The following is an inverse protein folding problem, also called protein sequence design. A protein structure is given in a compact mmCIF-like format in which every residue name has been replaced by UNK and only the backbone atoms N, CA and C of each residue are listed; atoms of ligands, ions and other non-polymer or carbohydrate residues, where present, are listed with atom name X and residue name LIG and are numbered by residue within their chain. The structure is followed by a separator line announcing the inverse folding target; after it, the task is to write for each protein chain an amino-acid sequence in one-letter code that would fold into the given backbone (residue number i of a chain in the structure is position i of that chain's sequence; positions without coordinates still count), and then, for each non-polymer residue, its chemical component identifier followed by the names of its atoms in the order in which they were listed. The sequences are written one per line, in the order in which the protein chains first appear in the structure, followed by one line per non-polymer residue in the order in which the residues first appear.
data_IF_278108464484
#
_entry.id   IF_278108464484
#
_cell.length_a   1.000
_cell.length_b   1.000
_cell.length_c   1.000
_cell.angle_alpha   90.00
_cell.angle_beta   90.00
_cell.angle_gamma   90.00
#
_symmetry.space_group_name_H-M   'P 1'
#
loop_
_entity.id
_entity.type
_entity.pdbx_description
1 polymer ?
#
# COMPACT_ATOMS: atom_id res chain seq x y z
N UNK A 1 -0.03 -25.71 6.60
CA UNK A 1 0.48 -25.01 5.20
C UNK A 1 2.07 -24.36 5.40
N UNK A 2 3.55 -24.86 5.66
CA UNK A 2 4.37 -24.25 5.88
C UNK A 2 4.87 -23.16 5.57
N UNK A 3 4.68 -23.22 3.87
CA UNK A 3 5.08 -22.16 2.61
C UNK A 3 4.52 -20.90 3.58
N UNK A 4 3.11 -20.88 3.97
CA UNK A 4 2.41 -19.55 3.92
C UNK A 4 2.99 -19.00 5.07
N UNK A 5 3.04 -19.92 6.29
CA UNK A 5 3.55 -20.05 7.73
C UNK A 5 4.70 -18.56 7.24
N UNK A 6 5.93 -19.06 6.37
CA UNK A 6 7.57 -18.66 6.63
C UNK A 6 6.84 -17.26 5.48
N UNK A 7 6.31 -17.17 4.61
CA UNK A 7 5.70 -16.05 3.91
C UNK A 7 5.35 -14.72 4.85
N UNK A 8 4.20 -15.40 5.74
CA UNK A 8 3.26 -14.56 6.82
C UNK A 8 4.66 -14.07 8.05
N UNK A 9 5.78 -15.08 8.24
CA UNK A 9 6.67 -14.55 9.73
C UNK A 9 7.61 -13.59 9.22
N UNK A 10 7.97 -14.08 7.62
CA UNK A 10 9.30 -13.21 6.96
C UNK A 10 8.85 -11.89 6.76
N UNK A 11 7.53 -11.52 6.00
CA UNK A 11 7.09 -10.24 5.85
C UNK A 11 6.30 -9.69 6.37
N UNK A 12 5.52 -10.63 7.65
CA UNK A 12 4.46 -10.04 8.18
C UNK A 12 4.96 -8.42 9.16
N UNK A 13 6.71 -7.98 9.38
CA UNK A 13 7.17 -7.25 10.02
C UNK A 13 7.57 -5.95 8.67
N UNK A 14 7.07 -6.26 7.19
CA UNK A 14 7.43 -5.53 6.34
C UNK A 14 5.58 -5.21 5.31
N UNK A 15 4.65 -5.64 6.88
CA UNK A 15 3.54 -5.46 6.19
C UNK A 15 2.75 -6.10 5.26
N UNK A 16 3.26 -7.60 5.13
CA UNK A 16 2.14 -8.68 4.29
C UNK A 16 1.26 -9.23 5.48
N UNK A 17 0.17 -9.17 5.39
CA UNK A 17 -0.72 -9.97 6.17
C UNK A 17 -1.11 -11.29 4.93
N UNK A 18 -1.04 -12.55 6.01
CA UNK A 18 -1.94 -13.82 5.24
C UNK A 18 -3.50 -13.93 5.94
N UNK A 19 -4.24 -14.29 5.48
CA UNK A 19 -5.65 -14.50 5.28
C UNK A 19 -5.79 -15.61 5.02
N UNK A 20 -6.00 -16.94 5.98
CA UNK A 20 -7.11 -18.06 5.62
C UNK A 20 -8.56 -17.84 5.50
N UNK A 21 -9.07 -18.39 4.32
CA UNK A 21 -10.52 -17.90 4.15
C UNK A 21 -10.68 -19.55 3.90
N UNK A 22 -12.29 -20.43 4.27
CA UNK A 22 -12.83 -21.00 4.26
C UNK A 22 -14.15 -21.21 4.22
N UNK A 23 -15.29 -21.64 3.16
CA UNK A 23 -16.38 -21.70 3.64
C UNK A 23 -16.94 -23.12 4.76
N UNK A 24 -16.25 -23.67 5.25
CA UNK A 24 -16.30 -24.38 6.62
C UNK A 24 -16.74 -23.77 7.61
N UNK A 25 -17.72 -24.42 8.34
CA UNK A 25 -17.81 -23.74 9.41
C UNK A 25 -16.53 -23.90 10.70
N UNK A 26 -16.38 -22.88 11.83
CA UNK A 26 -15.35 -23.25 12.43
C UNK A 26 -14.72 -24.66 12.96
N UNK A 27 -16.01 -25.55 13.94
CA UNK A 27 -15.79 -26.71 14.22
C UNK A 27 -15.41 -28.09 13.47
N UNK A 28 -15.15 -27.46 11.66
CA UNK A 28 -15.06 -28.23 10.97
C UNK A 28 -13.60 -28.23 10.52
N UNK A 29 -13.33 -26.72 9.97
CA UNK A 29 -11.79 -26.32 9.45
C UNK A 29 -10.88 -26.37 10.75
N UNK A 30 -10.65 -26.04 12.12
CA UNK A 30 -10.62 -25.71 13.27
C UNK A 30 -9.20 -26.60 13.64
N UNK A 31 -9.78 -28.19 13.82
CA UNK A 31 -8.76 -29.12 13.45
C UNK A 31 -8.01 -29.09 12.45
N UNK A 32 -8.06 -28.77 11.35
CA UNK A 32 -7.07 -28.82 10.35
C UNK A 32 -6.43 -27.48 10.63
N UNK A 33 -6.82 -26.87 10.69
CA UNK A 33 -5.97 -25.23 11.04
C UNK A 33 -4.76 -25.60 12.23
N UNK A 34 -5.19 -26.50 13.32
CA UNK A 34 -4.33 -26.83 14.52
C UNK A 34 -3.17 -27.87 14.12
N UNK A 35 -3.96 -28.76 13.41
CA UNK A 35 -3.39 -29.93 12.71
C UNK A 35 -2.22 -29.44 11.89
N UNK A 36 -2.11 -28.71 11.19
CA UNK A 36 -1.29 -27.64 10.13
C UNK A 36 -0.37 -26.25 10.81
N UNK A 37 -0.88 -26.36 11.97
CA UNK A 37 -0.36 -25.36 13.10
C UNK A 37 0.00 -23.72 11.65
N UNK A 38 -1.03 -23.67 11.57
CA UNK A 38 -1.42 -22.36 11.23
C UNK A 38 -1.06 -21.52 11.69
N UNK A 39 -0.35 -20.58 11.42
CA UNK A 39 -0.01 -19.33 12.62
C UNK A 39 -0.52 -17.71 12.19
N UNK A 40 -1.12 -18.06 10.82
CA UNK A 40 -1.81 -16.50 9.96
C UNK A 40 -3.27 -16.59 10.59
N UNK A 41 -4.18 -15.78 10.58
CA UNK A 41 -5.34 -15.69 10.99
C UNK A 41 -6.31 -16.42 9.83
N UNK A 42 -7.46 -17.20 10.32
CA UNK A 42 -8.63 -18.01 9.43
C UNK A 42 -9.93 -17.54 9.53
N UNK A 43 -10.61 -17.14 8.55
CA UNK A 43 -11.94 -16.51 8.72
C UNK A 43 -12.77 -18.18 8.19
N UNK A 44 -13.50 -18.46 9.18
CA UNK A 44 -14.11 -19.33 9.06
C UNK A 44 -15.69 -19.01 8.57
N UNK A 45 -16.33 -20.19 8.12
CA UNK A 45 -18.07 -19.72 7.73
C UNK A 45 -18.45 -19.04 6.27
N UNK A 46 -17.63 -18.34 5.46
CA UNK A 46 -17.10 -17.19 5.11
C UNK A 46 -16.75 -17.22 3.49
N UNK A 47 -16.73 -18.55 2.29
CA UNK A 47 -16.21 -18.50 1.86
C UNK A 47 -15.97 -16.93 0.54
N UNK A 48 -14.82 -16.80 0.53
CA UNK A 48 -14.44 -15.74 -0.64
C UNK A 48 -15.03 -15.84 -1.86
N UNK A 49 -16.86 -15.54 -2.08
CA UNK A 49 -17.47 -16.31 -3.07
C UNK A 49 -17.44 -14.80 -4.45
N UNK A 50 -17.16 -14.14 -4.18
CA UNK A 50 -16.75 -13.01 -5.16
C UNK A 50 -15.18 -13.44 -5.50
N UNK A 51 -14.50 -13.92 -5.72
CA UNK A 51 -13.21 -14.69 -5.51
C UNK A 51 -13.03 -15.87 -6.20
N UNK A 52 -13.45 -15.67 -7.40
CA UNK A 52 -13.87 -16.80 -8.25
C UNK A 52 -12.66 -17.41 -8.78
N UNK A 53 -12.37 -18.92 -8.51
CA UNK A 53 -11.43 -19.72 -8.91
C UNK A 53 -11.76 -21.01 -9.42
N UNK A 54 -10.71 -21.61 -10.34
CA UNK A 54 -10.92 -22.94 -11.04
C UNK A 54 -10.41 -24.17 -10.32
N UNK A 55 -10.16 -24.18 -8.98
CA UNK A 55 -9.40 -25.04 -8.34
C UNK A 55 -8.95 -24.50 -6.76
N UNK A 56 -8.77 -25.42 -5.79
CA UNK A 56 -8.39 -25.32 -4.61
C UNK A 56 -7.39 -26.18 -4.32
N UNK A 57 -6.15 -25.61 -3.60
CA UNK A 57 -5.85 -23.99 -3.12
C UNK A 57 -5.71 -22.98 -3.94
N UNK A 58 -6.36 -21.94 -3.67
CA UNK A 58 -5.87 -21.20 -4.78
C UNK A 58 -5.53 -19.33 -3.34
N UNK A 59 -5.02 -18.49 -3.91
CA UNK A 59 -4.50 -17.46 -3.17
C UNK A 59 -4.47 -16.46 -4.36
N UNK A 60 -4.58 -14.91 -3.77
CA UNK A 60 -4.85 -13.66 -4.31
C UNK A 60 -3.71 -13.04 -3.34
N UNK A 61 -2.60 -12.39 -4.13
CA UNK A 61 -2.19 -11.28 -3.68
C UNK A 61 -2.54 -9.61 -3.87
N UNK A 62 -2.76 -9.08 -2.51
CA UNK A 62 -3.76 -7.87 -2.83
C UNK A 62 -2.70 -6.80 -2.69
N UNK A 63 -2.26 -6.01 -3.19
CA UNK A 63 -1.31 -5.06 -3.09
C UNK A 63 -2.11 -3.90 -2.54
N UNK A 64 -0.95 -2.95 -1.82
CA UNK A 64 -1.22 -1.73 -0.86
C UNK A 64 -1.94 -0.52 -1.02
N UNK A 65 -2.29 -0.63 -2.77
CA UNK A 65 -3.97 0.30 -3.64
C UNK A 65 -5.29 -0.84 -3.41
N UNK A 66 -5.09 -2.17 -2.42
CA UNK A 66 -5.94 -2.90 -2.32
C UNK A 66 -6.44 -3.61 -4.07
N UNK A 67 -5.65 -3.48 -4.97
CA UNK A 67 -5.98 -4.27 -6.52
C UNK A 67 -5.06 -5.57 -6.37
N UNK A 68 -5.73 -7.02 -6.63
CA UNK A 68 -5.11 -8.02 -7.39
C UNK A 68 -4.20 -7.86 -7.90
N UNK A 69 -2.95 -7.92 -7.52
CA UNK A 69 -1.60 -8.24 -8.21
C UNK A 69 -0.70 -9.38 -8.58
N UNK A 70 -1.62 -10.45 -8.11
CA UNK A 70 -1.01 -12.09 -8.48
C UNK A 70 -2.38 -12.86 -7.75
N UNK A 71 -2.30 -13.84 -8.39
CA UNK A 71 -3.66 -14.85 -8.08
C UNK A 71 -2.79 -16.37 -8.58
N UNK A 72 -3.14 -17.38 -8.28
CA UNK A 72 -2.67 -18.83 -8.63
C UNK A 72 -2.66 -19.44 -7.17
N UNK A 73 -1.95 -20.67 -7.50
CA UNK A 73 -1.64 -21.72 -6.35
C UNK A 73 -0.69 -21.09 -4.84
N UNK A 74 -1.02 -21.34 -3.67
CA UNK A 74 0.12 -20.81 -3.08
C UNK A 74 1.40 -21.17 -2.92
N UNK A 75 1.60 -22.13 -3.09
CA UNK A 75 2.97 -23.17 -3.51
C UNK A 75 3.93 -22.02 -4.45
N UNK A 76 3.20 -21.47 -5.47
CA UNK A 76 3.71 -20.50 -6.78
C UNK A 76 4.22 -19.04 -6.09
N UNK A 77 3.23 -18.80 -4.92
CA UNK A 77 3.79 -17.30 -4.43
C UNK A 77 5.03 -17.04 -3.84
N UNK A 78 5.78 -16.60 -4.59
CA UNK A 78 7.10 -16.51 -3.67
C UNK A 78 8.23 -15.20 -3.51
N UNK A 79 9.14 -14.75 -2.81
CA UNK A 79 9.55 -13.71 -2.09
C UNK A 79 9.85 -12.09 -3.31
N UNK A 80 9.99 -12.87 -4.87
CA UNK A 80 10.19 -12.43 -5.79
C UNK A 80 9.55 -11.27 -6.33
N UNK A 81 7.70 -11.84 -6.01
CA UNK A 81 6.42 -11.58 -6.53
C UNK A 81 6.02 -10.91 -4.86
N UNK A 82 6.34 -11.24 -3.90
CA UNK A 82 6.53 -10.45 -2.91
C UNK A 82 6.78 -9.06 -2.77
N UNK A 83 8.12 -9.10 -3.19
CA UNK A 83 8.90 -8.10 -2.98
C UNK A 83 8.44 -6.93 -3.94
N UNK A 84 8.13 -7.35 -5.29
CA UNK A 84 7.41 -6.33 -6.09
C UNK A 84 6.08 -5.66 -6.36
N UNK A 85 5.51 -6.11 -5.02
CA UNK A 85 4.66 -5.93 -4.46
C UNK A 85 4.01 -5.72 -3.35
N UNK A 86 4.95 -5.86 -2.35
CA UNK A 86 4.78 -4.55 -1.13
C UNK A 86 5.38 -3.38 -1.12
N UNK A 87 5.70 -2.82 -1.73
CA UNK A 87 6.16 -1.54 -1.66
C UNK A 87 5.05 -0.67 -1.71
N UNK A 88 5.29 -0.31 -0.77
CA UNK A 88 3.81 0.83 0.27
C UNK A 88 3.24 -0.25 1.08
N UNK A 89 3.21 -1.13 1.57
CA UNK A 89 2.55 -1.98 2.57
C UNK A 89 2.38 -1.34 3.66
N UNK A 90 1.20 -1.25 4.70
CA UNK A 90 1.40 -0.36 5.90
C UNK A 90 2.05 -1.87 7.14
N UNK A 91 2.89 -1.53 7.40
CA UNK A 91 3.03 -1.97 8.52
C UNK A 91 2.29 -1.06 9.46
N UNK A 92 0.77 -1.63 10.56
CA UNK A 92 0.41 -0.78 11.24
C UNK A 92 1.55 -0.44 12.23
N UNK A 93 1.27 0.85 13.22
CA UNK A 93 1.94 1.77 14.09
C UNK A 93 1.70 0.61 15.20
N UNK A 94 3.19 0.24 15.91
CA UNK A 94 3.39 0.11 16.82
C UNK A 94 3.08 1.20 18.11
N UNK A 95 1.57 1.93 17.60
CA UNK A 95 1.87 3.23 18.66
C UNK A 95 1.16 2.08 20.07
N UNK A 96 1.54 2.53 21.13
CA UNK A 96 1.20 1.50 22.64
C UNK A 96 0.29 2.84 22.94
N UNK A 97 -0.83 2.65 22.76
CA UNK A 97 -1.60 3.89 23.86
C UNK A 97 -2.41 3.24 24.86
N UNK A 98 -1.54 3.39 25.94
CA UNK A 98 -2.57 2.85 27.39
C UNK A 98 -4.08 2.54 27.44
N UNK A 99 -3.90 1.46 27.96
CA UNK A 99 -5.39 0.99 28.40
C UNK A 99 -6.30 1.72 28.60
N UNK A 100 -5.88 3.06 29.42
CA UNK A 100 -6.81 3.87 30.46
C UNK A 100 -7.10 4.45 29.08
N UNK A 101 -6.73 4.70 27.94
CA UNK A 101 -7.31 5.39 26.85
C UNK A 101 -7.81 4.32 25.15
N UNK A 102 -8.54 3.68 26.20
CA UNK A 102 -9.50 2.51 25.47
C UNK A 102 -9.68 3.21 24.31
N UNK A 103 -10.60 4.56 24.11
CA UNK A 103 -11.47 5.66 23.19
C UNK A 103 -10.11 5.82 22.11
N UNK A 104 -9.05 6.50 22.73
CA UNK A 104 -7.80 6.96 21.62
C UNK A 104 -7.06 5.52 20.88
N UNK A 105 -7.36 4.46 21.58
CA UNK A 105 -6.81 3.54 21.52
C UNK A 105 -7.73 2.47 20.22
N UNK A 106 -9.09 2.35 20.36
CA UNK A 106 -9.78 2.84 19.44
C UNK A 106 -9.51 3.02 17.52
N UNK A 107 -9.38 4.40 17.94
CA UNK A 107 -9.22 5.28 16.84
C UNK A 107 -7.71 5.08 16.29
N UNK A 108 -7.05 4.85 17.19
CA UNK A 108 -5.88 4.76 16.48
C UNK A 108 -5.65 3.26 15.95
N UNK A 109 -5.98 2.07 15.98
CA UNK A 109 -6.60 0.92 15.74
C UNK A 109 -6.89 0.79 14.33
N UNK A 110 -8.13 1.83 13.58
CA UNK A 110 -8.62 2.44 12.61
C UNK A 110 -8.21 2.64 11.98
N UNK A 111 -6.88 3.46 11.99
CA UNK A 111 -6.19 4.36 11.38
C UNK A 111 -6.10 5.76 11.56
N UNK A 112 -7.46 6.16 12.58
CA UNK A 112 -8.39 7.42 12.49
C UNK A 112 -7.22 8.56 14.30
N UNK A 113 -5.80 8.70 13.27
CA UNK A 113 -5.22 9.37 13.94
C UNK A 113 -5.29 10.80 14.68
N UNK A 114 -5.61 11.40 13.50
CA UNK A 114 -5.82 12.67 14.25
C UNK A 114 -7.31 12.68 15.03
N UNK A 115 -8.21 11.48 15.03
CA UNK A 115 -9.26 12.08 16.01
C UNK A 115 -8.71 10.92 17.57
N UNK A 116 -7.56 10.31 17.48
CA UNK A 116 -6.84 9.68 18.19
C UNK A 116 -6.21 11.09 19.21
N UNK A 117 -5.46 11.31 18.44
CA UNK A 117 -4.44 12.33 19.08
C UNK A 117 -5.40 13.54 19.74
N UNK A 118 -6.54 14.40 19.03
CA UNK A 118 -7.68 14.99 19.42
C UNK A 118 -8.34 14.52 21.08
N UNK A 119 -9.07 13.41 21.37
CA UNK A 119 -9.19 12.58 22.21
C UNK A 119 -8.16 12.78 23.44
N UNK A 120 -6.72 12.05 23.12
CA UNK A 120 -5.77 11.69 24.00
C UNK A 120 -5.12 13.72 24.59
N UNK A 121 -5.49 14.72 23.55
CA UNK A 121 -5.38 16.12 24.25
C UNK A 121 -6.51 16.34 25.42
N UNK A 122 -7.65 16.00 24.97
CA UNK A 122 -8.83 16.09 26.05
C UNK A 122 -8.45 15.63 27.26
N UNK A 123 -7.77 14.18 27.16
CA UNK A 123 -7.89 13.46 28.16
C UNK A 123 -6.25 13.86 28.88
N UNK A 124 -4.88 14.65 28.41
CA UNK A 124 -4.21 15.15 29.32
C UNK A 124 -4.48 16.49 29.86
N UNK A 125 -5.89 17.49 29.19
CA UNK A 125 -6.14 18.29 29.87
C UNK A 125 -7.12 18.17 31.09
N UNK A 126 -7.92 16.94 30.97
CA UNK A 126 -8.42 16.41 32.42
C UNK A 126 -7.51 15.62 33.08
N UNK A 127 -6.45 15.50 32.61
CA UNK A 127 -5.62 13.99 33.53
C UNK A 127 -5.45 14.75 35.10
N UNK A 128 -6.08 13.95 35.82
CA UNK A 128 -5.92 14.11 38.11
C UNK A 128 -4.36 13.78 38.63
N UNK A 129 -3.74 13.24 37.59
CA UNK A 129 -2.56 13.14 38.08
C UNK A 129 -1.38 13.28 36.90
N UNK A 130 -0.16 13.64 37.52
CA UNK A 130 0.81 13.75 36.21
C UNK A 130 0.83 12.63 35.55
N UNK A 131 1.18 11.96 36.27
CA UNK A 131 1.58 10.47 35.10
C UNK A 131 0.74 10.27 33.80
N UNK A 132 -1.36 10.33 34.40
CA UNK A 132 -1.74 10.17 33.43
C UNK A 132 -1.82 11.79 32.31
N UNK A 133 -1.53 12.96 32.82
CA UNK A 133 -1.10 13.62 31.91
C UNK A 133 0.23 13.44 30.51
N UNK A 134 1.27 12.43 31.54
CA UNK A 134 2.54 12.16 30.87
C UNK A 134 2.34 11.18 29.92
N UNK A 135 1.33 10.27 30.20
CA UNK A 135 1.15 9.25 29.41
C UNK A 135 0.40 9.58 28.24
N UNK A 136 -0.28 10.50 28.55
CA UNK A 136 -1.42 11.27 27.33
C UNK A 136 -0.57 11.47 26.66
N UNK A 137 0.81 12.21 26.84
CA UNK A 137 1.57 13.23 25.76
C UNK A 137 2.39 12.41 25.44
N UNK A 138 3.01 11.22 26.00
CA UNK A 138 3.93 10.36 25.50
C UNK A 138 2.89 9.53 24.16
N UNK A 139 2.00 8.98 24.15
CA UNK A 139 1.00 8.50 23.35
C UNK A 139 0.63 9.50 21.60
N UNK A 140 0.60 10.95 22.26
CA UNK A 140 0.59 11.80 21.25
C UNK A 140 1.89 11.83 20.21
N UNK A 141 2.55 12.40 21.47
CA UNK A 141 4.52 11.94 20.31
C UNK A 141 4.56 10.85 19.90
N UNK A 142 3.91 9.69 20.56
CA UNK A 142 4.09 8.56 19.42
C UNK A 142 2.89 8.76 18.37
N UNK A 143 1.69 9.07 18.08
CA UNK A 143 1.20 9.50 17.02
C UNK A 143 1.94 10.79 15.99
N UNK A 144 2.53 11.36 16.43
CA UNK A 144 3.10 12.75 15.26
C UNK A 144 4.36 11.70 14.73
N UNK A 145 5.18 11.05 15.79
CA UNK A 145 6.61 10.44 15.02
C UNK A 145 6.19 9.34 14.35
N UNK A 146 5.23 9.21 14.18
CA UNK A 146 4.27 7.97 13.35
C UNK A 146 3.55 8.74 11.67
N UNK A 147 3.41 9.94 11.97
CA UNK A 147 2.95 10.73 11.06
C UNK A 147 4.04 11.50 10.20
N UNK A 148 5.59 11.71 11.11
CA UNK A 148 6.50 12.12 10.16
C UNK A 148 7.25 10.96 9.56
N UNK A 149 7.37 9.91 10.54
CA UNK A 149 7.84 8.49 9.82
C UNK A 149 7.02 7.92 8.33
N UNK A 150 5.74 8.30 8.42
CA UNK A 150 5.21 8.05 7.12
C UNK A 150 5.24 9.38 6.27
N UNK A 151 5.37 10.80 6.05
CA UNK A 151 6.11 11.98 5.56
C UNK A 151 7.36 11.76 4.92
N UNK A 152 8.33 11.02 5.30
CA UNK A 152 9.52 10.59 5.09
C UNK A 152 9.54 9.03 4.12
N UNK A 153 8.16 8.55 4.42
CA UNK A 153 8.21 7.39 3.15
C UNK A 153 7.86 7.86 1.62
N UNK A 154 6.88 8.92 2.03
CA UNK A 154 6.48 9.67 0.90
C UNK A 154 7.30 10.25 0.07
N UNK A 155 8.44 10.84 1.03
CA UNK A 155 9.58 11.63 0.11
C UNK A 155 10.49 10.67 -0.21
N UNK A 156 10.96 9.75 0.40
CA UNK A 156 11.48 8.11 -0.88
C UNK A 156 10.28 7.56 -1.50
N UNK A 157 9.23 8.05 -1.90
CA UNK A 157 8.40 7.67 -3.04
C UNK A 157 8.51 8.58 -4.14
N UNK A 158 8.86 10.17 -3.70
CA UNK A 158 9.19 11.08 -4.44
C UNK A 158 10.09 10.99 -5.72
N UNK A 159 11.62 10.41 -4.04
CA UNK A 159 12.62 10.43 -4.95
C UNK A 159 12.98 9.15 -6.20
N UNK A 160 12.36 8.56 -5.66
CA UNK A 160 12.22 6.97 -6.71
C UNK A 160 11.06 7.26 -7.58
N UNK A 161 10.44 8.12 -8.06
CA UNK A 161 9.75 8.46 -9.14
C UNK A 161 8.61 7.96 -8.75
N UNK A 162 7.77 7.45 -7.68
CA UNK A 162 6.52 6.53 -7.46
C UNK A 162 5.39 7.26 -7.25
N UNK A 163 5.30 8.50 -8.33
CA UNK A 163 4.51 9.65 -7.94
C UNK A 163 3.08 9.32 -7.85
N UNK A 164 2.39 7.93 -8.33
CA UNK A 164 0.83 7.30 -8.30
C UNK A 164 0.77 6.77 -7.30
N UNK A 165 2.02 6.22 -6.46
CA UNK A 165 2.18 5.65 -5.17
C UNK A 165 1.88 6.44 -4.25
N UNK A 166 2.52 7.78 -4.36
CA UNK A 166 2.69 8.92 -3.30
C UNK A 166 1.91 9.94 -3.10
N UNK A 167 0.77 9.65 -4.52
CA UNK A 167 -0.64 10.85 -4.09
C UNK A 167 -1.59 10.16 -3.52
N UNK A 168 -1.33 8.77 -4.16
CA UNK A 168 -2.51 7.74 -3.11
C UNK A 168 -2.15 7.78 -1.23
N UNK A 169 -1.10 7.52 -1.02
CA UNK A 169 -0.58 7.55 -0.11
C UNK A 169 -0.93 8.93 0.60
N UNK A 170 -0.50 10.06 0.44
CA UNK A 170 -0.67 11.17 0.72
C UNK A 170 -2.62 11.89 0.94
N UNK A 171 -3.44 11.20 -0.26
CA UNK A 171 -4.60 11.29 -0.12
C UNK A 171 -5.27 10.30 1.22
N UNK A 172 -3.89 9.78 1.67
CA UNK A 172 -5.01 8.43 2.92
C UNK A 172 -4.46 9.06 3.95
N UNK A 173 -2.91 9.40 4.32
CA UNK A 173 -2.80 10.08 4.77
C UNK A 173 -3.06 11.62 5.78
N UNK A 174 -3.94 12.31 4.98
CA UNK A 174 -4.58 13.47 4.80
C UNK A 174 -6.08 13.34 5.81
N UNK A 175 -6.29 12.01 5.73
CA UNK A 175 -7.53 11.52 6.10
C UNK A 175 -6.86 11.09 7.68
N UNK A 176 -5.82 10.01 7.63
CA UNK A 176 -5.85 9.80 8.29
C UNK A 176 -5.06 10.88 10.16
N UNK A 177 -4.27 11.93 9.71
CA UNK A 177 -4.04 13.11 10.43
C UNK A 177 -5.09 14.13 10.60
N UNK A 178 -6.45 14.13 9.99
CA UNK A 178 -7.26 14.89 10.11
C UNK A 178 -6.92 15.97 11.27
N UNK A 179 -7.28 16.98 10.93
CA UNK A 179 -7.09 18.17 12.18
C UNK A 179 -5.76 18.08 13.24
N UNK A 180 -4.24 17.53 12.42
CA UNK A 180 -3.00 17.17 12.92
C UNK A 180 -2.00 18.55 12.01
N UNK A 181 -1.47 18.53 12.56
CA UNK A 181 -0.03 19.51 11.39
C UNK A 181 0.12 18.81 10.53
N UNK A 182 0.85 17.73 10.98
CA UNK A 182 1.14 16.97 10.20
C UNK A 182 0.60 16.58 8.90
N UNK A 183 -1.11 16.36 9.09
CA UNK A 183 -2.16 16.20 8.19
C UNK A 183 -2.05 17.52 7.13
N UNK A 184 -1.95 18.61 7.89
CA UNK A 184 -1.77 19.97 6.54
C UNK A 184 -0.31 19.96 5.84
N UNK A 185 0.73 19.09 6.83
CA UNK A 185 2.16 19.01 5.78
C UNK A 185 1.73 17.72 4.43
N UNK A 186 0.89 17.18 4.95
CA UNK A 186 0.58 15.80 3.38
C UNK A 186 -0.32 16.60 2.30
N UNK A 187 -1.06 17.75 2.87
CA UNK A 187 -2.04 18.29 1.87
C UNK A 187 -1.94 19.17 1.26
N UNK A 188 -0.48 20.24 1.99
CA UNK A 188 0.40 20.72 0.90
C UNK A 188 1.29 20.46 0.01
N UNK A 189 2.26 18.79 0.84
CA UNK A 189 2.92 18.09 -0.28
C UNK A 189 1.64 18.03 -1.69
N UNK A 190 0.59 17.09 -1.37
CA UNK A 190 -0.41 16.59 -2.19
C UNK A 190 -0.31 17.92 -3.28
N UNK A 191 -0.62 19.04 -3.07
CA UNK A 191 -1.01 20.19 -3.85
C UNK A 191 0.37 20.28 -4.13
N UNK A 192 1.73 20.78 -4.07
CA UNK A 192 3.05 20.71 -4.71
C UNK A 192 2.84 19.59 -5.94
N UNK A 193 2.54 18.31 -5.49
CA UNK A 193 2.78 17.08 -6.35
C UNK A 193 1.76 17.48 -7.39
N UNK A 194 0.80 17.91 -7.26
CA UNK A 194 -0.62 17.87 -8.72
C UNK A 194 -0.51 19.21 -9.24
N UNK A 195 1.01 19.94 -8.64
CA UNK A 195 0.35 21.49 -9.48
C UNK A 195 1.83 21.66 -10.30
N UNK A 196 3.30 20.34 -9.78
CA UNK A 196 4.39 20.05 -10.79
C UNK A 196 4.18 19.89 -12.17
N UNK A 197 4.84 20.26 -13.19
CA UNK A 197 4.22 19.52 -14.62
C UNK A 197 5.41 18.64 -14.78
N UNK A 198 6.57 18.54 -14.02
CA UNK A 198 7.59 16.98 -14.67
C UNK A 198 6.49 16.45 -13.96
N UNK A 199 6.06 16.25 -12.13
CA UNK A 199 5.50 15.28 -11.97
C UNK A 199 4.03 14.71 -12.78
N UNK A 200 3.55 15.66 -13.53
CA UNK A 200 2.57 15.39 -14.27
C UNK A 200 2.74 14.34 -15.27
N UNK A 201 3.95 14.97 -16.17
CA UNK A 201 4.22 14.35 -17.08
C UNK A 201 5.11 13.09 -16.83
N UNK A 202 5.57 12.85 -15.52
CA UNK A 202 6.27 11.30 -14.93
C UNK A 202 4.83 10.59 -15.46
N UNK A 203 3.75 11.12 -14.39
CA UNK A 203 2.76 10.39 -14.06
C UNK A 203 2.03 10.21 -15.63
N UNK A 204 1.33 10.66 -16.48
CA UNK A 204 0.90 10.60 -18.05
C UNK A 204 1.60 10.26 -19.06
N UNK A 205 3.04 10.11 -18.79
CA UNK A 205 4.25 9.11 -19.38
C UNK A 205 4.05 7.97 -18.86
N UNK A 206 3.91 7.51 -17.55
CA UNK A 206 3.92 6.26 -17.20
C UNK A 206 2.80 5.57 -17.73
N UNK A 207 1.67 6.56 -17.59
CA UNK A 207 0.07 5.70 -18.14
C UNK A 207 0.19 5.21 -19.41
N UNK A 208 0.22 6.31 -20.73
CA UNK A 208 0.95 5.87 -21.75
C UNK A 208 2.05 4.47 -21.88
N UNK A 209 2.41 4.38 -21.29
CA UNK A 209 3.94 3.48 -21.53
C UNK A 209 3.27 2.18 -20.94
N UNK A 210 2.76 2.02 -20.28
CA UNK A 210 1.80 1.00 -19.71
C UNK A 210 0.88 0.28 -21.18
N UNK A 211 0.22 1.98 -21.55
CA UNK A 211 -1.17 1.30 -22.47
C UNK A 211 -0.60 0.67 -23.65
N UNK A 212 1.13 1.34 -24.05
CA UNK A 212 1.99 0.87 -25.41
C UNK A 212 2.12 -0.49 -25.21
N UNK A 213 2.95 -0.86 -23.99
CA UNK A 213 2.76 -2.52 -23.58
C UNK A 213 1.77 -3.63 -23.45
N UNK A 214 0.79 -3.11 -23.02
CA UNK A 214 -0.66 -3.74 -23.49
C UNK A 214 -1.11 -3.63 -24.73
N UNK A 215 -0.84 -2.57 -25.61
CA UNK A 215 -0.77 -2.96 -27.22
C UNK A 215 -0.21 -3.70 -28.01
N UNK A 216 1.29 -4.75 -27.42
CA UNK A 216 2.26 -5.05 -27.82
C UNK A 216 2.13 -6.49 -27.21
N UNK A 217 1.66 -6.67 -26.04
CA UNK A 217 1.04 -7.92 -25.72
C UNK A 217 -0.17 -8.31 -26.25
N UNK A 218 -0.66 -7.59 -27.24
CA UNK A 218 -2.28 -7.63 -28.00
C UNK A 218 -1.76 -8.01 -28.87
N UNK A 219 -0.47 -7.87 -29.87
CA UNK A 219 -0.02 -7.78 -30.83
C UNK A 219 -0.27 -6.73 -32.14
N UNK A 220 -0.73 -5.60 -31.39
CA UNK A 220 -1.13 -3.98 -32.09
C UNK A 220 0.27 -3.71 -31.80
N UNK A 221 1.37 -4.12 -32.33
CA UNK A 221 2.60 -3.34 -33.10
C UNK A 221 2.83 -1.73 -33.47
N UNK A 222 1.91 -1.59 -34.88
CA UNK A 222 1.77 -0.51 -34.63
C UNK A 222 1.29 0.49 -34.38
N UNK A 223 0.30 0.68 -33.48
CA UNK A 223 0.24 1.17 -32.18
C UNK A 223 0.50 1.37 -31.25
N UNK A 224 1.13 0.52 -30.73
CA UNK A 224 2.06 0.12 -29.45
C UNK A 224 3.76 1.76 -30.19
N UNK A 225 4.17 1.07 -31.59
CA UNK A 225 5.17 2.35 -31.92
C UNK A 225 4.73 3.85 -31.76
N UNK A 226 3.29 3.91 -32.43
CA UNK A 226 2.80 5.17 -32.60
C UNK A 226 3.02 5.75 -30.80
N UNK A 227 2.72 4.96 -30.40
CA UNK A 227 2.77 6.18 -28.38
C UNK A 227 4.26 5.75 -28.12
N UNK A 228 5.04 5.07 -28.42
CA UNK A 228 6.81 4.85 -28.34
C UNK A 228 7.26 5.93 -28.84
N UNK A 229 6.62 6.47 -30.41
CA UNK A 229 7.18 7.44 -31.16
C UNK A 229 7.06 8.93 -30.20
N UNK A 230 5.61 9.05 -29.77
CA UNK A 230 5.00 10.26 -29.09
C UNK A 230 5.46 10.34 -27.38
N UNK A 231 5.76 9.81 -26.51
CA UNK A 231 6.63 9.72 -25.93
C UNK A 231 7.99 10.26 -25.58
N UNK A 232 9.02 9.47 -26.95
CA UNK A 232 10.10 9.77 -27.24
C UNK A 232 10.61 10.69 -27.80
N UNK A 233 9.30 11.72 -28.22
CA UNK A 233 9.49 13.03 -29.39
C UNK A 233 9.28 14.54 -28.50
N UNK A 234 7.75 14.24 -27.83
CA UNK A 234 7.51 15.08 -27.12
C UNK A 234 8.10 16.20 -26.11
N UNK A 235 8.48 17.16 -26.19
CA UNK A 235 9.48 18.16 -24.89
C UNK A 235 8.55 17.74 -23.70
N UNK A 236 7.11 17.10 -24.09
CA UNK A 236 6.66 17.36 -22.33
C UNK A 236 7.01 16.64 -21.67
N UNK A 237 7.65 15.76 -21.90
CA UNK A 237 8.20 14.20 -21.47
C UNK A 237 9.98 14.35 -21.47
N UNK A 238 10.50 15.55 -21.99
CA UNK A 238 12.21 15.12 -21.49
C UNK A 238 12.48 15.23 -19.88
N UNK A 239 13.33 13.93 -20.42
CA UNK A 239 14.02 13.78 -18.83
C UNK A 239 13.28 13.18 -17.81
N UNK A 240 12.09 12.52 -18.44
CA UNK A 240 11.10 11.32 -17.56
C UNK A 240 11.67 10.16 -18.10
N UNK A 241 11.20 9.28 -17.20
CA UNK A 241 11.40 7.47 -17.51
C UNK A 241 10.56 7.02 -18.48
N UNK A 242 9.67 7.45 -18.40
CA UNK A 242 8.68 6.89 -19.69
C UNK A 242 9.45 7.84 -20.93
N UNK A 243 9.86 8.70 -21.05
CA UNK A 243 10.49 9.24 -22.57
C UNK A 243 12.11 8.19 -22.70
N UNK A 244 12.50 7.99 -21.61
CA UNK A 244 13.88 7.05 -21.68
C UNK A 244 13.47 5.57 -22.08
N UNK A 245 12.67 5.07 -21.61
CA UNK A 245 12.15 3.47 -21.88
C UNK A 245 11.16 4.02 -23.24
N UNK A 246 10.45 4.66 -23.49
CA UNK A 246 9.91 4.70 -25.00
C UNK A 246 11.02 4.77 -26.56
N UNK A 247 12.03 5.47 -25.52
CA UNK A 247 13.46 5.84 -27.03
C UNK A 247 13.63 4.17 -27.02
N UNK A 248 13.57 3.48 -26.27
CA UNK A 248 14.64 2.64 -26.50
C UNK A 248 12.90 1.16 -26.82
N UNK A 249 12.40 1.06 -26.35
CA UNK A 249 10.98 0.08 -26.86
C UNK A 249 10.94 1.15 -28.90
N UNK A 250 11.00 2.01 -29.15
CA UNK A 250 10.45 2.51 -30.00
C UNK A 250 11.82 2.08 -31.19
N UNK A 251 12.92 2.01 -30.97
CA UNK A 251 13.75 1.30 -31.95
C UNK A 251 13.77 -0.17 -31.97
N UNK A 252 13.35 -1.02 -31.05
CA UNK A 252 13.16 -2.39 -30.74
C UNK A 252 11.64 -3.00 -31.38
N UNK A 253 10.70 -2.21 -31.47
CA UNK A 253 9.22 -2.85 -31.78
C UNK A 253 9.24 -2.20 -33.04
N UNK A 254 10.77 -1.43 -34.33
CA UNK A 254 10.78 -0.89 -35.54
C UNK A 254 10.61 -2.35 -36.26
N UNK A 255 11.21 -3.63 -35.50
CA UNK A 255 11.48 -5.39 -36.46
C UNK A 255 10.30 -6.22 -36.76
N UNK A 256 9.15 -5.51 -36.07
CA UNK A 256 7.69 -6.20 -35.98
C UNK A 256 6.84 -5.12 -36.71
N UNK A 257 7.34 -4.29 -37.33
CA UNK A 257 6.62 -3.08 -38.13
C UNK A 257 6.70 -3.46 -39.42
#
# INVERSE_FOLDING_TARGET
MPHLNSLHKEYGTRGLVVIGVTDEAEAIAKPYVDKNKMTYPVAFGGGAKDYKTRGIPHSWLVGPDGKVVWKGHPASLNNSIIDKHIVGARIGPKIQIPDEFSKAQGYAKNGAFGKAYSDLTKQANRAKTPELKKAANDAMKSIEDYGDKRFAAIEKMKAARRYVDGIGALQREITAFKGMDIGKKFESELKAWKKDKKIKAEISGSEMLAEAETLVKRGKYKSAAKIYAQLSKAKKFDGTEAQKEAEIRYQEIQKYL
#
